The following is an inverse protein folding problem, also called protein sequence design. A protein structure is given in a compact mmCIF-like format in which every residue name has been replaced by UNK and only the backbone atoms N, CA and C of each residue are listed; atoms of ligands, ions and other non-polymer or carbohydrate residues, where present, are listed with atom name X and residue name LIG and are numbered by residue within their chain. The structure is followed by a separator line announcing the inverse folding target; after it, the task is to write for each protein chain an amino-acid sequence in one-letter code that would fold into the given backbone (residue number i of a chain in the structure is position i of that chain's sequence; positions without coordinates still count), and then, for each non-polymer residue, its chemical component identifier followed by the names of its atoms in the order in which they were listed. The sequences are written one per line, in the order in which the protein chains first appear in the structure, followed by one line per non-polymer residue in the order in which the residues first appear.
data_IF_499671695496
#
_entry.id   IF_499671695496
#
_cell.length_a   1.000
_cell.length_b   1.000
_cell.length_c   1.000
_cell.angle_alpha   90.00
_cell.angle_beta   90.00
_cell.angle_gamma   90.00
#
_symmetry.space_group_name_H-M   'P 1'
#
loop_
_entity.id
_entity.type
_entity.pdbx_description
1 polymer ?
#
# COMPACT_ATOMS: atom_id res chain seq x y z
N UNK A 1 -4.72 -30.24 -16.67
CA UNK A 1 -6.20 -30.59 -17.53
C UNK A 1 -5.81 -30.90 -18.99
N UNK A 2 -4.51 -30.20 -19.50
CA UNK A 2 -4.73 -30.43 -21.41
C UNK A 2 -4.26 -31.61 -21.32
N UNK A 3 -2.92 -32.35 -21.16
CA UNK A 3 -3.03 -33.50 -21.65
C UNK A 3 -3.66 -34.65 -20.96
N UNK A 4 -4.81 -34.86 -20.03
CA UNK A 4 -5.77 -35.69 -19.54
C UNK A 4 -6.65 -35.76 -20.33
N UNK A 5 -7.41 -34.57 -20.69
CA UNK A 5 -8.62 -34.16 -21.27
C UNK A 5 -7.90 -34.62 -22.95
N UNK A 6 -6.90 -34.46 -23.21
CA UNK A 6 -6.34 -34.84 -24.63
C UNK A 6 -6.16 -36.41 -24.96
N UNK A 7 -5.48 -37.01 -23.78
CA UNK A 7 -6.00 -38.44 -23.57
C UNK A 7 -7.14 -38.88 -23.54
N UNK A 8 -8.15 -38.77 -22.70
CA UNK A 8 -9.31 -39.19 -22.56
C UNK A 8 -10.12 -38.95 -23.97
N UNK A 9 -10.03 -37.83 -24.79
CA UNK A 9 -10.45 -37.73 -25.81
C UNK A 9 -9.90 -38.53 -27.19
N UNK A 10 -9.04 -39.45 -26.93
CA UNK A 10 -8.53 -40.42 -27.76
C UNK A 10 -7.23 -38.94 -28.95
N UNK A 11 -6.89 -38.31 -28.23
CA UNK A 11 -6.22 -37.26 -29.25
C UNK A 11 -4.92 -37.90 -29.02
N UNK A 12 -4.23 -38.26 -28.89
CA UNK A 12 -2.70 -39.06 -29.07
C UNK A 12 -1.78 -37.83 -30.04
N UNK A 13 -2.24 -37.65 -31.09
CA UNK A 13 -1.48 -36.96 -31.59
C UNK A 13 -0.83 -35.82 -30.98
N UNK A 14 -2.33 -35.08 -30.50
CA UNK A 14 -1.99 -33.56 -29.48
C UNK A 14 -0.76 -33.72 -28.18
N UNK A 15 -1.24 -34.75 -27.73
CA UNK A 15 -0.42 -35.43 -27.03
C UNK A 15 0.98 -35.68 -26.76
N UNK A 16 1.55 -36.34 -28.34
CA UNK A 16 2.83 -35.95 -28.97
C UNK A 16 3.03 -34.64 -28.94
N UNK A 17 2.58 -33.47 -30.07
CA UNK A 17 2.89 -32.04 -30.34
C UNK A 17 3.17 -31.78 -29.23
N UNK A 18 2.34 -32.10 -27.86
CA UNK A 18 2.57 -30.98 -26.72
C UNK A 18 4.27 -31.76 -26.35
N UNK A 19 4.60 -32.68 -26.08
CA UNK A 19 5.68 -32.55 -25.63
C UNK A 19 7.02 -32.76 -27.30
N UNK A 20 6.52 -32.90 -27.83
CA UNK A 20 7.57 -32.24 -29.03
C UNK A 20 8.01 -30.61 -28.67
N UNK A 21 6.99 -30.23 -28.53
CA UNK A 21 7.36 -28.58 -28.72
C UNK A 21 7.70 -28.09 -26.96
N UNK A 22 7.51 -28.78 -26.23
CA UNK A 22 7.62 -28.86 -24.56
C UNK A 22 9.16 -28.98 -24.10
N UNK A 23 9.46 -30.07 -24.73
CA UNK A 23 10.39 -31.42 -24.70
C UNK A 23 11.98 -30.53 -23.74
N UNK A 24 12.43 -29.89 -24.84
CA UNK A 24 13.40 -28.74 -23.79
C UNK A 24 13.39 -28.11 -22.78
N UNK A 25 12.33 -27.39 -22.86
CA UNK A 25 11.75 -27.05 -21.51
C UNK A 25 11.40 -27.75 -20.24
N UNK A 26 10.76 -29.07 -20.14
CA UNK A 26 10.47 -29.69 -19.48
C UNK A 26 11.37 -31.13 -19.10
N UNK A 27 12.38 -31.27 -20.38
CA UNK A 27 12.78 -32.86 -19.49
C UNK A 27 14.17 -32.72 -18.26
N UNK A 28 14.32 -31.20 -18.56
CA UNK A 28 15.24 -31.14 -16.95
C UNK A 28 14.77 -30.95 -15.16
N UNK A 29 13.25 -31.15 -15.72
CA UNK A 29 12.33 -31.01 -14.37
C UNK A 29 11.57 -32.42 -14.04
N UNK A 30 12.07 -32.50 -12.76
CA UNK A 30 12.26 -33.91 -12.38
C UNK A 30 11.15 -34.71 -12.45
N UNK A 31 9.46 -33.54 -12.08
CA UNK A 31 8.33 -33.92 -11.93
C UNK A 31 7.65 -34.68 -13.24
N UNK A 32 8.40 -34.53 -14.77
CA UNK A 32 7.89 -34.27 -15.90
C UNK A 32 8.45 -35.62 -16.27
N UNK A 33 9.38 -36.34 -15.94
CA UNK A 33 9.80 -37.58 -15.96
C UNK A 33 8.93 -38.59 -16.19
N UNK A 34 7.84 -39.25 -15.62
CA UNK A 34 7.12 -40.16 -15.72
C UNK A 34 5.82 -39.52 -16.50
N UNK A 35 6.04 -38.16 -16.98
CA UNK A 35 4.84 -37.48 -17.61
C UNK A 35 4.89 -38.13 -19.51
N UNK A 36 6.36 -38.11 -19.76
CA UNK A 36 7.02 -38.36 -20.80
C UNK A 36 6.23 -39.98 -21.27
N UNK A 37 6.13 -41.02 -20.39
CA UNK A 37 5.65 -42.61 -21.01
C UNK A 37 4.09 -42.32 -21.23
N UNK A 38 3.64 -41.42 -20.81
CA UNK A 38 1.58 -40.85 -20.76
C UNK A 38 0.89 -41.11 -22.51
N UNK A 39 1.56 -41.02 -23.41
CA UNK A 39 1.41 -41.37 -24.89
C UNK A 39 1.50 -42.75 -24.94
N UNK A 40 2.41 -43.25 -24.38
CA UNK A 40 2.67 -45.11 -24.89
C UNK A 40 1.54 -45.76 -24.41
N UNK A 41 0.98 -44.97 -22.88
CA UNK A 41 0.48 -45.78 -22.29
C UNK A 41 -1.33 -45.86 -22.57
N UNK A 42 -1.50 -47.58 -22.75
CA UNK A 42 -3.21 -47.54 -23.49
C UNK A 42 -4.29 -47.28 -22.38
N UNK A 43 -4.19 -47.70 -21.31
CA UNK A 43 -4.80 -47.51 -20.25
C UNK A 43 -4.69 -46.51 -18.91
N UNK A 44 -4.02 -44.97 -19.15
CA UNK A 44 -3.45 -44.17 -18.16
C UNK A 44 -4.29 -43.94 -16.87
N UNK A 45 -5.86 -43.96 -16.95
CA UNK A 45 -6.90 -44.03 -15.95
C UNK A 45 -6.73 -45.17 -14.84
N UNK A 46 -6.06 -46.38 -15.80
CA UNK A 46 -6.04 -47.82 -14.44
C UNK A 46 -4.40 -47.08 -14.31
N UNK A 47 -3.38 -46.65 -14.89
CA UNK A 47 -2.03 -46.81 -14.18
C UNK A 47 -2.54 -45.90 -13.06
N UNK A 48 -1.63 -46.50 -11.67
CA UNK A 48 -1.41 -45.73 -10.47
C UNK A 48 -0.85 -44.34 -10.15
N UNK A 49 0.08 -43.88 -11.43
CA UNK A 49 0.43 -42.86 -11.04
C UNK A 49 -0.51 -41.93 -11.66
N UNK A 50 -1.20 -42.63 -12.87
CA UNK A 50 -1.93 -41.46 -13.37
C UNK A 50 -3.56 -41.54 -13.00
N UNK A 51 -3.94 -42.57 -12.44
CA UNK A 51 -5.31 -42.98 -11.79
C UNK A 51 -6.08 -41.93 -11.79
N UNK A 52 -5.59 -40.93 -10.68
CA UNK A 52 -5.82 -40.13 -9.56
C UNK A 52 -6.28 -38.91 -10.57
N UNK A 53 -5.63 -38.36 -11.54
CA UNK A 53 -5.68 -37.31 -12.71
C UNK A 53 -6.95 -37.44 -13.24
N UNK A 54 -7.13 -38.58 -13.82
CA UNK A 54 -8.51 -38.80 -14.33
C UNK A 54 -9.63 -39.14 -13.89
N UNK A 55 -9.53 -39.15 -12.69
CA UNK A 55 -10.70 -38.85 -11.69
C UNK A 55 -11.66 -37.51 -11.72
N UNK A 56 -13.41 -37.72 -11.95
CA UNK A 56 -13.85 -36.58 -11.76
C UNK A 56 -13.64 -35.34 -10.52
N UNK A 57 -13.49 -36.40 -9.49
CA UNK A 57 -13.04 -35.37 -8.40
C UNK A 57 -11.96 -34.65 -7.89
N UNK A 58 -10.48 -35.16 -8.59
CA UNK A 58 -9.68 -34.46 -8.84
C UNK A 58 -9.91 -33.43 -9.45
N UNK A 59 -9.95 -33.42 -10.90
CA UNK A 59 -10.41 -32.47 -12.20
C UNK A 59 -11.34 -31.28 -11.08
N UNK A 60 -12.22 -31.58 -10.79
CA UNK A 60 -13.18 -30.82 -9.90
C UNK A 60 -12.62 -29.60 -8.87
N UNK A 61 -11.85 -30.05 -7.91
CA UNK A 61 -11.18 -29.59 -7.00
C UNK A 61 -10.16 -29.12 -7.30
N UNK A 62 -9.53 -29.77 -8.60
CA UNK A 62 -8.17 -28.68 -9.05
C UNK A 62 -8.79 -27.58 -9.53
N UNK A 63 -10.03 -27.31 -10.21
CA UNK A 63 -11.17 -26.45 -11.11
C UNK A 63 -11.09 -25.03 -10.14
N UNK A 64 -11.54 -25.76 -8.82
CA UNK A 64 -12.27 -24.76 -7.59
C UNK A 64 -10.70 -24.28 -7.37
N UNK A 65 -9.62 -25.15 -7.23
CA UNK A 65 -9.12 -24.05 -6.23
C UNK A 65 -7.96 -23.53 -7.36
N UNK A 66 -8.11 -23.92 -8.37
CA UNK A 66 -7.22 -22.64 -9.48
C UNK A 66 -8.51 -21.92 -9.58
N UNK A 67 -9.57 -21.59 -9.77
CA UNK A 67 -10.82 -20.51 -9.90
C UNK A 67 -10.04 -19.72 -8.71
N UNK A 68 -10.37 -19.89 -7.38
CA UNK A 68 -10.22 -19.27 -5.88
C UNK A 68 -8.79 -18.57 -5.77
N UNK A 69 -7.60 -19.47 -6.45
CA UNK A 69 -6.39 -18.56 -6.66
C UNK A 69 -6.82 -17.60 -7.68
N UNK A 70 -6.99 -17.70 -8.88
CA UNK A 70 -6.91 -16.75 -9.66
C UNK A 70 -7.67 -15.35 -9.28
N UNK A 71 -8.96 -15.93 -8.93
CA UNK A 71 -9.93 -14.84 -8.38
C UNK A 71 -9.27 -13.67 -6.91
N UNK A 72 -8.39 -14.18 -6.25
CA UNK A 72 -7.54 -13.86 -4.90
C UNK A 72 -6.62 -13.40 -5.82
N UNK A 73 -5.86 -13.92 -6.79
CA UNK A 73 -4.67 -12.55 -7.70
C UNK A 73 -5.39 -11.86 -8.31
N UNK A 74 -6.26 -11.54 -8.83
CA UNK A 74 -6.86 -10.57 -9.44
C UNK A 74 -7.76 -9.42 -8.56
N UNK A 75 -8.42 -9.56 -7.27
CA UNK A 75 -8.48 -8.77 -6.35
C UNK A 75 -7.78 -8.36 -5.98
N UNK A 76 -6.31 -8.78 -5.53
CA UNK A 76 -5.21 -8.09 -5.47
C UNK A 76 -3.87 -7.23 -6.22
N UNK A 77 -4.58 -7.46 -7.37
CA UNK A 77 -3.64 -7.18 -8.58
C UNK A 77 -4.41 -5.34 -8.70
N UNK A 78 -3.56 -4.14 -8.67
CA UNK A 78 -4.25 -3.27 -9.58
C UNK A 78 -4.89 -2.83 -10.32
N UNK A 79 -5.83 -2.59 -10.38
CA UNK A 79 -7.58 -2.31 -11.37
C UNK A 79 -6.93 -1.83 -12.30
N UNK A 80 -6.96 -2.09 -13.41
CA UNK A 80 -6.65 -1.77 -14.76
C UNK A 80 -6.84 -0.18 -15.01
N UNK A 81 -6.03 0.73 -15.23
CA UNK A 81 -6.16 2.19 -15.53
C UNK A 81 -7.41 2.61 -16.35
N UNK A 82 -7.86 1.80 -16.98
CA UNK A 82 -9.17 1.57 -17.68
C UNK A 82 -10.31 1.77 -17.38
N UNK A 83 -10.35 0.98 -16.47
CA UNK A 83 -11.69 0.99 -15.02
C UNK A 83 -11.72 1.82 -14.49
N UNK A 84 -11.01 2.68 -13.90
CA UNK A 84 -10.87 3.77 -13.21
C UNK A 84 -11.88 5.15 -14.18
N UNK A 85 -11.71 4.71 -15.14
CA UNK A 85 -11.99 6.20 -16.36
C UNK A 85 -13.19 6.96 -15.82
N UNK A 86 -14.50 5.58 -15.48
CA UNK A 86 -16.14 6.76 -14.51
C UNK A 86 -15.47 7.25 -13.29
N UNK A 87 -14.57 6.60 -12.56
CA UNK A 87 -14.04 7.07 -11.04
C UNK A 87 -13.42 9.00 -11.42
N UNK A 88 -12.31 8.06 -12.15
CA UNK A 88 -11.92 9.58 -12.27
C UNK A 88 -12.32 10.70 -12.97
N UNK A 89 -13.46 10.34 -13.93
CA UNK A 89 -14.19 11.32 -14.75
C UNK A 89 -15.09 12.36 -13.61
N UNK A 90 -16.08 11.22 -12.51
CA UNK A 90 -16.80 11.97 -11.54
C UNK A 90 -15.99 12.59 -10.25
N UNK A 91 -14.41 12.00 -10.27
CA UNK A 91 -13.39 13.33 -9.26
C UNK A 91 -12.91 14.11 -10.00
N UNK A 92 -12.86 14.37 -11.21
CA UNK A 92 -12.67 15.75 -11.88
C UNK A 92 -13.90 16.44 -12.03
N UNK A 93 -15.16 16.04 -12.57
CA UNK A 93 -15.86 16.87 -12.16
C UNK A 93 -16.43 17.47 -10.67
N UNK A 94 -15.74 16.65 -9.94
CA UNK A 94 -16.34 17.57 -8.64
C UNK A 94 -15.11 18.38 -8.41
N UNK A 95 -14.12 18.22 -8.65
CA UNK A 95 -13.06 19.53 -8.49
C UNK A 95 -13.18 20.09 -9.25
N UNK A 96 -13.60 20.20 -10.46
CA UNK A 96 -14.13 21.45 -11.30
C UNK A 96 -15.16 22.23 -10.92
N UNK A 97 -16.04 21.41 -10.48
CA UNK A 97 -17.30 22.56 -9.68
C UNK A 97 -16.92 23.29 -8.13
N UNK A 98 -15.78 22.67 -8.13
CA UNK A 98 -15.48 23.01 -6.57
C UNK A 98 -14.35 24.75 -6.81
N UNK A 99 -13.92 24.03 -8.28
CA UNK A 99 -12.57 25.35 -8.87
C UNK A 99 -13.19 26.48 -9.16
N UNK A 100 -14.71 26.45 -9.73
CA UNK A 100 -15.80 27.05 -10.40
C UNK A 100 -16.16 28.11 -8.86
N UNK A 101 -16.81 27.70 -7.81
CA UNK A 101 -17.25 27.75 -7.14
C UNK A 101 -16.18 28.97 -6.32
N UNK A 102 -15.39 28.07 -6.15
CA UNK A 102 -14.16 29.58 -5.28
C UNK A 102 -13.81 30.44 -6.24
N UNK A 103 -13.57 30.11 -7.83
CA UNK A 103 -13.31 31.24 -8.22
C UNK A 103 -14.34 32.52 -8.17
N UNK A 104 -15.95 32.23 -8.71
CA UNK A 104 -16.88 32.85 -8.34
C UNK A 104 -16.77 33.33 -6.87
N UNK A 105 -16.62 33.10 -5.99
CA UNK A 105 -16.23 33.60 -4.56
C UNK A 105 -15.31 34.80 -4.37
N UNK A 106 -13.72 34.53 -5.06
CA UNK A 106 -12.56 34.90 -5.11
C UNK A 106 -13.63 36.65 -5.94
N UNK A 107 -13.96 35.96 -7.49
CA UNK A 107 -14.70 37.24 -8.21
C UNK A 107 -15.42 38.35 -7.32
N UNK A 108 -16.55 37.84 -6.53
CA UNK A 108 -17.30 38.52 -5.74
C UNK A 108 -16.57 39.15 -4.47
N UNK A 109 -15.38 38.47 -3.45
CA UNK A 109 -14.80 39.24 -2.95
C UNK A 109 -14.16 40.69 -3.66
N UNK A 110 -13.27 40.02 -4.87
CA UNK A 110 -12.50 41.38 -5.92
C UNK A 110 -13.70 42.31 -6.32
N UNK A 111 -14.49 42.39 -6.70
CA UNK A 111 -15.91 43.41 -6.59
C UNK A 111 -16.08 44.14 -5.71
N UNK A 112 -16.19 43.49 -4.45
CA UNK A 112 -16.58 43.63 -3.20
C UNK A 112 -15.07 44.99 -2.89
N UNK A 113 -13.91 44.82 -3.40
CA UNK A 113 -13.22 45.58 -3.00
C UNK A 113 -12.78 47.01 -3.47
N UNK A 114 -13.14 47.38 -4.56
CA UNK A 114 -13.63 48.72 -5.10
C UNK A 114 -14.10 49.47 -4.29
N UNK A 115 -14.95 49.44 -3.00
CA UNK A 115 -15.04 50.23 -1.86
C UNK A 115 -15.53 49.83 -0.75
N UNK A 116 -14.41 51.09 -0.41
CA UNK A 116 -13.70 50.96 0.42
C UNK A 116 -13.05 52.65 0.76
N UNK A 117 -14.04 53.54 0.79
CA UNK A 117 -13.62 54.88 0.70
C UNK A 117 -13.08 55.04 2.30
N UNK A 118 -11.54 54.47 2.52
CA UNK A 118 -10.96 54.99 4.00
C UNK A 118 -11.36 56.38 3.83
N UNK A 119 -11.87 57.23 4.62
CA UNK A 119 -11.63 58.58 5.09
C UNK A 119 -9.69 58.44 5.84
N UNK A 120 -8.97 59.39 5.02
CA UNK A 120 -7.61 59.59 5.59
C UNK A 120 -7.77 60.09 7.35
N UNK A 121 -7.87 59.11 7.94
CA UNK A 121 -7.12 59.26 9.56
C UNK A 121 -6.03 60.01 9.47
N UNK A 122 -5.68 61.38 9.98
CA UNK A 122 -4.12 61.46 9.28
C UNK A 122 -3.94 61.47 11.09
N UNK A 123 -2.72 60.43 11.11
CA UNK A 123 -2.23 60.20 12.56
C UNK A 123 -0.78 60.81 12.25
N UNK A 124 -0.57 61.47 13.23
CA UNK A 124 1.01 62.18 13.33
C UNK A 124 2.22 60.59 12.94
N UNK A 125 3.08 61.24 12.64
CA UNK A 125 4.04 60.24 12.19
C UNK A 125 4.53 59.77 13.75
N UNK A 126 4.35 58.58 14.05
CA UNK A 126 4.97 57.87 15.47
C UNK A 126 6.60 58.22 15.63
N UNK A 127 7.86 58.78 17.10
CA UNK A 127 8.81 58.46 16.81
C UNK A 127 9.48 57.79 16.04
N UNK A 128 10.34 57.38 15.33
CA UNK A 128 11.08 57.10 15.02
C UNK A 128 11.62 55.52 15.30
N UNK A 129 10.89 54.65 15.18
CA UNK A 129 11.28 53.25 15.39
C UNK A 129 12.65 52.83 14.37
N UNK A 130 13.85 53.26 15.61
CA UNK A 130 14.87 52.62 15.34
C UNK A 130 15.49 51.05 14.80
N UNK A 131 15.57 51.11 13.74
CA UNK A 131 15.32 49.65 13.40
C UNK A 131 16.65 48.87 14.23
N UNK A 132 15.88 48.24 14.87
CA UNK A 132 16.78 47.35 15.96
C UNK A 132 18.07 46.13 15.12
N UNK A 133 18.06 46.09 13.69
CA UNK A 133 19.14 45.50 12.94
C UNK A 133 20.58 47.00 13.47
N UNK A 134 20.07 48.28 13.55
CA UNK A 134 21.04 49.50 13.49
C UNK A 134 21.68 48.89 14.61
N UNK A 135 21.68 48.17 16.27
CA UNK A 135 22.07 48.08 17.30
C UNK A 135 22.90 47.01 16.80
N UNK A 136 22.89 46.16 15.84
CA UNK A 136 23.94 44.79 15.73
C UNK A 136 24.97 45.33 14.90
N UNK A 137 25.05 46.16 14.28
CA UNK A 137 26.41 46.60 13.44
C UNK A 137 27.23 47.44 14.25
N UNK A 138 27.22 47.79 15.04
CA UNK A 138 28.13 48.45 16.14
C UNK A 138 28.73 47.52 16.93
N UNK A 139 28.46 46.40 17.50
CA UNK A 139 29.02 45.54 18.38
C UNK A 139 30.46 44.91 17.63
N UNK A 140 31.31 45.59 16.89
CA UNK A 140 32.56 45.20 17.08
C UNK A 140 33.82 45.97 18.12
N UNK A 141 33.49 45.50 19.36
CA UNK A 141 34.37 45.57 20.60
C UNK A 141 33.60 45.57 21.76
N UNK A 142 34.39 44.67 22.50
CA UNK A 142 34.68 44.44 23.94
C UNK A 142 33.75 43.85 24.78
N UNK A 143 34.08 42.49 24.77
CA UNK A 143 33.87 42.17 26.29
C UNK A 143 32.60 41.42 27.01
N UNK A 144 32.29 40.38 26.92
CA UNK A 144 31.38 39.46 28.34
C UNK A 144 30.17 39.98 28.03
N UNK A 145 29.10 40.11 26.95
CA UNK A 145 27.67 39.79 28.02
C UNK A 145 26.75 38.59 26.91
N UNK A 146 27.18 37.46 26.55
CA UNK A 146 26.54 36.42 26.14
C UNK A 146 25.28 36.07 26.76
N UNK A 147 25.09 36.42 28.68
CA UNK A 147 24.09 35.67 28.82
C UNK A 147 22.82 37.03 29.46
N UNK A 148 23.06 38.21 28.48
CA UNK A 148 21.74 39.19 28.87
C UNK A 148 20.84 39.06 27.33
N UNK A 149 21.55 38.97 26.19
CA UNK A 149 20.78 38.75 25.11
C UNK A 149 19.59 37.39 25.30
N UNK A 150 19.66 36.46 26.01
CA UNK A 150 19.06 35.45 25.98
C UNK A 150 17.98 35.69 26.26
N UNK A 151 17.95 36.70 27.39
CA UNK A 151 17.02 36.93 28.57
C UNK A 151 15.98 37.96 27.85
N UNK A 152 16.14 38.68 26.69
CA UNK A 152 15.05 39.34 26.50
C UNK A 152 14.30 38.81 25.42
N UNK A 153 15.07 37.38 24.06
CA UNK A 153 13.83 36.85 23.70
C UNK A 153 13.40 35.84 24.59
N UNK A 154 12.97 35.41 25.37
CA UNK A 154 12.70 34.66 26.58
C UNK A 154 11.65 35.38 26.74
N UNK A 155 11.37 36.58 26.90
CA UNK A 155 10.37 37.53 27.69
C UNK A 155 9.02 37.67 26.27
N UNK A 156 9.09 37.90 25.02
CA UNK A 156 8.22 37.93 24.20
C UNK A 156 7.45 36.49 23.79
N UNK A 157 8.00 35.27 24.52
CA UNK A 157 6.93 33.66 24.27
C UNK A 157 6.43 33.80 25.38
N UNK A 158 5.91 34.99 26.42
CA UNK A 158 5.26 34.75 27.60
C UNK A 158 3.20 35.10 27.28
N UNK A 159 2.94 35.57 26.39
CA UNK A 159 1.51 36.40 26.28
C UNK A 159 0.76 36.27 24.97
N UNK A 160 0.18 34.99 24.82
CA UNK A 160 -1.38 35.03 23.98
C UNK A 160 -1.20 33.20 24.03
N UNK A 161 -2.28 32.87 24.55
CA UNK A 161 -2.81 31.36 24.75
C UNK A 161 -2.95 31.03 22.95
N UNK A 162 -2.94 29.76 22.47
CA UNK A 162 -3.04 29.41 21.28
C UNK A 162 -2.74 27.97 21.87
N UNK A 163 -4.51 27.29 22.07
CA UNK A 163 -4.71 25.80 22.15
C UNK A 163 -4.58 25.12 20.93
N UNK A 164 -3.41 24.50 21.50
CA UNK A 164 -3.55 22.99 20.04
C UNK A 164 -2.19 22.01 20.44
N UNK A 165 -3.16 20.66 20.44
CA UNK A 165 -2.61 19.76 20.44
C UNK A 165 -2.14 18.47 21.61
N UNK A 166 -3.09 18.32 22.26
CA UNK A 166 -2.85 17.23 23.24
C UNK A 166 -1.94 15.86 22.62
N UNK A 167 -0.83 15.95 23.46
CA UNK A 167 -0.11 14.36 23.20
C UNK A 167 -0.17 14.05 24.17
N UNK A 168 -0.29 12.35 24.21
CA UNK A 168 -0.06 11.30 24.21
C UNK A 168 0.09 10.72 25.82
N UNK A 169 -0.48 9.79 26.49
CA UNK A 169 -0.44 9.33 27.45
C UNK A 169 0.39 7.82 26.93
N UNK A 170 1.66 7.40 28.07
CA UNK A 170 2.37 5.88 27.82
C UNK A 170 2.22 5.47 29.45
N UNK A 171 1.73 4.26 29.14
CA UNK A 171 1.77 3.47 30.04
C UNK A 171 1.57 1.90 29.48
N UNK A 172 1.89 0.45 29.39
CA UNK A 172 3.07 0.24 29.85
C UNK A 172 3.41 -0.94 29.29
N UNK A 173 5.24 -1.24 29.16
CA UNK A 173 5.49 -2.49 28.22
C UNK A 173 5.76 -3.41 30.07
N UNK A 174 5.86 -4.37 30.46
CA UNK A 174 6.86 -5.77 31.05
C UNK A 174 6.46 -6.77 30.85
N UNK A 175 7.61 -7.18 30.15
CA UNK A 175 8.23 -8.41 29.87
C UNK A 175 7.47 -10.27 30.52
N UNK A 176 8.36 -10.90 29.99
CA UNK A 176 7.97 -12.48 29.54
C UNK A 176 8.32 -13.14 31.17
N UNK A 177 7.42 -14.32 30.67
CA UNK A 177 8.13 -15.76 31.77
C UNK A 177 7.41 -16.73 31.03
N UNK A 178 7.89 -17.71 30.22
CA UNK A 178 8.06 -18.96 29.65
C UNK A 178 7.83 -20.01 30.61
N UNK A 179 7.20 -21.17 31.12
CA UNK A 179 6.65 -22.07 31.91
C UNK A 179 5.54 -22.70 31.52
N UNK A 180 5.29 -23.99 31.74
CA UNK A 180 5.97 -25.53 31.41
C UNK A 180 5.15 -26.33 30.18
N UNK A 181 6.47 -27.01 30.03
CA UNK A 181 5.78 -28.51 29.38
C UNK A 181 4.95 -29.55 30.55
N UNK A 182 3.82 -30.23 29.90
CA UNK A 182 3.51 -31.32 30.16
C UNK A 182 2.96 -32.29 28.94
N UNK A 183 3.97 -33.12 28.91
CA UNK A 183 4.21 -34.06 27.84
C UNK A 183 4.68 -35.12 28.45
N UNK A 184 3.49 -36.65 29.13
CA UNK A 184 3.93 -38.01 29.17
C UNK A 184 2.38 -38.39 30.14
N UNK A 185 2.11 -39.55 29.55
CA UNK A 185 2.87 -40.84 28.43
C UNK A 185 1.29 -41.71 28.41
N UNK A 186 1.00 -42.78 27.21
CA UNK A 186 0.60 -43.59 28.03
C UNK A 186 1.39 -45.26 27.63
N UNK A 187 1.37 -45.81 28.29
CA UNK A 187 1.74 -47.56 28.80
C UNK A 187 1.79 -48.04 27.32
N UNK A 188 2.77 -48.62 26.85
CA UNK A 188 2.29 -50.15 25.88
C UNK A 188 2.59 -51.08 27.08
N UNK A 189 2.22 -51.89 26.81
CA UNK A 189 2.40 -53.54 27.64
C UNK A 189 2.73 -54.01 26.10
N UNK A 190 4.05 -54.70 26.31
CA UNK A 190 4.48 -56.46 25.56
C UNK A 190 4.24 -57.32 26.33
N UNK A 191 3.24 -58.05 25.95
CA UNK A 191 3.25 -59.39 25.21
C UNK A 191 2.56 -59.74 23.88
#
# INVERSE_FOLDING_TARGET
MYLINAVANSKTDKVMEFFVKLTPDLQNQTEWKDWFVLPYIKNPEENPTFSLHFTKQWQDTLLVSLHNFLASIFQYMPLPTLLNYEEDANRINKLEQRNESLKNRLTLLIDRGSESSVTPVQVEPPPHLLDDFYIIAQENNIGDTQAKSLKNLIRNMGTASSPILGRKDNAGTRKRTVSGKNVKAPHFNES
#
